data_IF_726382366264
#
_entry.id   IF_726382366264
#
_cell.length_a   1.000
_cell.length_b   1.000
_cell.length_c   1.000
_cell.angle_alpha   90.00
_cell.angle_beta   90.00
_cell.angle_gamma   90.00
#
_symmetry.space_group_name_H-M   'P 1'
#
loop_
_entity.id
_entity.type
_entity.pdbx_description
1 polymer ?
#
# COMPACT_ATOMS: atom_id res chain seq x y z
N UNK A 1 14.83 -10.98 0.42
CA UNK A 1 15.44 -9.95 0.75
C UNK A 1 13.89 -9.42 1.09
N UNK A 2 14.56 -8.60 2.51
CA UNK A 2 13.37 -7.63 2.92
C UNK A 2 14.08 -6.77 3.49
N UNK A 3 13.38 -5.17 2.77
CA UNK A 3 13.74 -3.69 2.57
C UNK A 3 12.38 -2.92 3.39
N UNK A 4 12.87 -2.23 4.23
CA UNK A 4 12.24 -1.12 4.99
C UNK A 4 12.41 0.31 4.66
N UNK A 5 11.47 0.95 4.25
CA UNK A 5 11.91 2.22 3.68
C UNK A 5 10.92 3.77 4.98
N UNK A 6 11.59 3.87 6.12
CA UNK A 6 11.59 4.41 7.39
C UNK A 6 11.95 6.00 7.19
N UNK A 7 11.24 7.08 8.05
CA UNK A 7 12.40 7.98 8.26
C UNK A 7 11.56 9.08 9.56
N UNK A 8 11.77 9.89 10.34
CA UNK A 8 11.57 10.16 11.87
C UNK A 8 10.59 11.45 11.28
N UNK A 9 10.42 11.81 9.66
CA UNK A 9 9.43 13.02 9.30
C UNK A 9 8.74 12.48 8.74
N UNK A 10 7.55 13.09 8.63
CA UNK A 10 6.52 12.84 7.61
C UNK A 10 6.65 13.91 6.49
N UNK A 11 6.30 13.60 5.16
CA UNK A 11 6.29 14.00 4.06
C UNK A 11 7.49 14.00 2.88
N UNK A 12 8.47 13.01 3.59
CA UNK A 12 9.96 12.90 3.27
C UNK A 12 9.53 11.84 1.60
N UNK A 13 8.99 11.37 1.10
CA UNK A 13 8.73 10.86 -0.08
C UNK A 13 8.58 9.18 -0.04
N UNK A 14 9.02 8.47 1.19
CA UNK A 14 8.81 7.08 1.63
C UNK A 14 7.85 6.13 1.13
N UNK A 15 6.51 6.69 0.96
CA UNK A 15 5.23 5.83 0.51
C UNK A 15 5.79 5.86 -1.19
N UNK A 16 5.70 6.98 -1.54
CA UNK A 16 6.10 7.33 -3.03
C UNK A 16 7.63 6.24 -3.44
N UNK A 17 8.48 6.13 -2.90
CA UNK A 17 10.15 5.42 -3.12
C UNK A 17 9.31 3.62 -3.05
N UNK A 18 8.56 3.84 -1.86
CA UNK A 18 8.64 2.18 -1.85
C UNK A 18 6.96 1.76 -3.00
N UNK A 19 6.35 2.50 -3.35
CA UNK A 19 5.44 2.15 -4.40
C UNK A 19 5.90 1.97 -5.61
N UNK A 20 6.65 3.10 -5.95
CA UNK A 20 7.74 3.14 -7.59
C UNK A 20 8.76 1.44 -7.24
N UNK A 21 9.65 1.16 -6.31
CA UNK A 21 10.24 0.30 -5.98
C UNK A 21 9.63 -0.78 -6.09
N UNK A 22 8.43 -0.89 -5.47
CA UNK A 22 7.74 -2.23 -5.32
C UNK A 22 7.28 -2.54 -7.08
N UNK A 23 6.97 -1.75 -7.44
CA UNK A 23 6.48 -1.78 -9.16
C UNK A 23 7.51 -2.24 -10.39
N UNK A 24 8.94 -1.19 -9.84
CA UNK A 24 9.78 -2.04 -10.19
C UNK A 24 10.45 -3.00 -10.55
N UNK A 25 10.24 -3.66 -9.27
CA UNK A 25 10.94 -5.15 -9.39
C UNK A 25 9.93 -5.89 -9.96
N UNK A 26 8.18 -5.41 -9.61
CA UNK A 26 7.57 -6.37 -10.11
C UNK A 26 7.55 -6.67 -11.88
N UNK A 27 7.63 -5.49 -12.41
CA UNK A 27 7.28 -5.17 -13.83
C UNK A 27 8.46 -5.33 -14.58
N UNK A 28 9.76 -4.62 -13.86
CA UNK A 28 10.71 -4.62 -14.89
C UNK A 28 11.60 -5.96 -14.84
N UNK A 29 12.17 -5.98 -13.15
CA UNK A 29 12.80 -7.22 -12.80
C UNK A 29 11.75 -8.64 -13.09
N UNK A 30 10.64 -8.77 -13.11
CA UNK A 30 9.82 -9.84 -12.95
C UNK A 30 9.81 -10.50 -12.01
N UNK A 31 9.97 -9.94 -10.99
CA UNK A 31 9.94 -10.78 -9.04
C UNK A 31 8.84 -10.98 -8.63
N UNK A 32 8.08 -11.61 -7.68
CA UNK A 32 7.00 -11.58 -6.85
C UNK A 32 7.31 -10.95 -5.66
N UNK A 33 6.53 -9.69 -5.27
CA UNK A 33 6.63 -8.67 -4.78
C UNK A 33 5.67 -8.60 -3.49
N UNK A 34 5.40 -8.72 -2.52
CA UNK A 34 4.76 -8.64 -1.49
C UNK A 34 4.98 -7.06 -0.71
N UNK A 35 4.26 -6.17 -0.72
CA UNK A 35 4.05 -5.11 0.29
C UNK A 35 3.07 -4.97 1.33
N UNK A 36 3.99 -4.67 2.27
CA UNK A 36 3.50 -4.48 3.92
C UNK A 36 3.51 -2.91 3.98
N UNK A 37 1.78 -2.07 4.32
CA UNK A 37 1.69 -1.09 4.71
C UNK A 37 1.80 -0.95 6.40
N UNK A 38 2.29 -0.72 7.37
CA UNK A 38 2.75 -0.95 8.60
C UNK A 38 2.18 0.71 8.81
N UNK A 39 2.02 1.84 8.11
CA UNK A 39 1.55 3.32 8.50
C UNK A 39 0.44 3.26 8.52
N UNK A 40 0.24 3.65 9.82
CA UNK A 40 -1.60 3.76 9.93
C UNK A 40 -2.10 4.84 9.22
N UNK A 41 -1.00 6.08 8.41
CA UNK A 41 -1.77 6.83 7.45
C UNK A 41 -2.37 5.71 6.16
N UNK A 42 -1.78 4.78 6.10
CA UNK A 42 -2.74 3.67 4.72
C UNK A 42 -2.08 4.14 3.57
N UNK A 43 -0.86 5.03 3.15
CA UNK A 43 0.21 5.46 2.12
C UNK A 43 0.13 4.61 0.84
N UNK A 44 0.63 3.54 1.29
CA UNK A 44 0.90 2.60 0.04
C UNK A 44 -0.53 1.85 -0.09
N UNK A 45 -1.17 1.56 0.78
CA UNK A 45 -2.64 1.05 0.80
C UNK A 45 -3.39 1.75 -0.67
N UNK A 46 -3.69 2.94 -0.09
CA UNK A 46 -4.02 3.70 -0.93
C UNK A 46 -3.99 4.15 -2.07
N UNK A 47 -2.34 3.96 -2.72
CA UNK A 47 -1.84 4.37 -3.88
C UNK A 47 -2.07 2.86 -4.64
N UNK A 48 -1.84 1.45 -3.97
CA UNK A 48 -2.03 0.26 -5.05
C UNK A 48 -3.58 0.09 -4.70
N UNK A 49 -4.51 0.30 -4.03
CA UNK A 49 -5.79 -0.06 -3.68
C UNK A 49 -7.02 0.94 -4.37
N UNK A 50 -6.29 2.22 -4.63
CA UNK A 50 -7.54 3.46 -4.96
C UNK A 50 -7.99 3.80 -3.50
N UNK A 51 -8.42 5.22 -3.62
CA UNK A 51 -9.33 6.05 -2.51
C UNK A 51 -10.70 5.33 -2.19
N UNK A 52 -11.48 4.18 -2.80
CA UNK A 52 -12.59 3.93 -2.77
C UNK A 52 -12.08 2.72 -1.08
N UNK A 53 -11.17 1.98 -1.80
CA UNK A 53 -10.53 0.79 -0.80
C UNK A 53 -10.09 1.92 0.82
N UNK A 54 -10.31 2.61 0.76
CA UNK A 54 -9.87 3.98 1.96
C UNK A 54 -11.28 3.60 2.92
N UNK A 55 -12.29 4.71 1.91
CA UNK A 55 -13.97 4.65 2.36
C UNK A 55 -13.86 3.38 2.90
N UNK A 56 -14.18 2.20 2.86
CA UNK A 56 -14.45 0.91 3.18
C UNK A 56 -13.80 0.39 4.85
N UNK A 57 -11.85 0.89 4.31
CA UNK A 57 -11.37 0.52 5.77
C UNK A 57 -11.83 1.52 6.84
N UNK A 58 -12.14 2.78 6.30
CA UNK A 58 -12.45 3.79 7.88
C UNK A 58 -13.42 4.23 7.73
N UNK A 59 -14.39 3.96 6.93
CA UNK A 59 -16.57 3.44 7.15
C UNK A 59 -16.18 2.44 8.06
N UNK A 60 -17.61 3.00 8.83
CA UNK A 60 -18.25 2.22 10.08
C UNK A 60 -18.99 0.78 9.85
N UNK A 61 -18.35 -0.26 8.67
CA UNK A 61 -18.25 -1.22 8.31
C UNK A 61 -17.89 -2.37 8.98
N UNK A 62 -17.82 -3.23 9.47
CA UNK A 62 -16.94 -4.34 9.86
C UNK A 62 -16.02 -4.47 8.47
N UNK A 63 -14.45 -4.13 8.25
CA UNK A 63 -14.00 -4.27 6.88
C UNK A 63 -13.38 -5.38 7.18
N UNK A 64 -13.65 -6.67 6.41
CA UNK A 64 -12.66 -7.49 6.18
C UNK A 64 -11.57 -7.34 4.89
N UNK A 65 -10.58 -8.37 4.76
CA UNK A 65 -9.99 -8.46 3.79
C UNK A 65 -10.67 -8.69 2.52
N UNK A 66 -12.24 -9.58 2.30
CA UNK A 66 -12.73 -9.62 1.68
C UNK A 66 -13.38 -8.87 1.17
N UNK A 67 -14.21 -7.62 1.68
CA UNK A 67 -14.98 -6.54 1.47
C UNK A 67 -14.05 -5.66 0.80
N UNK A 68 -13.02 -5.71 1.25
CA UNK A 68 -11.47 -4.25 0.79
C UNK A 68 -10.99 -5.09 -0.98
N UNK A 69 -11.18 -6.09 -1.08
CA UNK A 69 -10.22 -6.83 -2.08
C UNK A 69 -11.67 -6.98 -3.31
N UNK A 70 -12.77 -7.01 -2.97
CA UNK A 70 -13.54 -6.99 -3.91
C UNK A 70 -14.19 -5.83 -4.82
N UNK A 71 -13.89 -4.78 -3.76
CA UNK A 71 -14.46 -2.96 -3.93
C UNK A 71 -13.17 -2.93 -5.12
N UNK A 72 -12.22 -3.70 -5.32
CA UNK A 72 -10.66 -2.84 -5.59
C UNK A 72 -10.44 -3.78 -7.16
N UNK A 73 -10.98 -4.73 -7.25
CA UNK A 73 -10.79 -5.85 -8.32
C UNK A 73 -11.14 -5.45 -9.62
#
# INVERSE_FOLDING_TARGET
MITTFTSMKGGTGKTTITGLLANYVSKILNKRVILIDIDPQGGCTTLFLGQEAREIIDGKSTPTIFNVLETVR
#
